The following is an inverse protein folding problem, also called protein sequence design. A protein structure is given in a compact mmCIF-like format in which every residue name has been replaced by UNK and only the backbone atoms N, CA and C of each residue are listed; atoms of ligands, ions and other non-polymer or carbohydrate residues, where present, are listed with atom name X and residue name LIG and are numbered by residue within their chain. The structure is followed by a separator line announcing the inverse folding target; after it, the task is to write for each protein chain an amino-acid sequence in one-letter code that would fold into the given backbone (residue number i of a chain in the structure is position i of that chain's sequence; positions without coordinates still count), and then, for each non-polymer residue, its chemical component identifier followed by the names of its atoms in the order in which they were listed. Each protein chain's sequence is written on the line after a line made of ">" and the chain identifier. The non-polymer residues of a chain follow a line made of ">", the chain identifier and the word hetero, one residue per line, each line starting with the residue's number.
data_IF_742714350593
#
_entry.id   IF_742714350593
#
_cell.length_a   1.000
_cell.length_b   1.000
_cell.length_c   1.000
_cell.angle_alpha   90.00
_cell.angle_beta   90.00
_cell.angle_gamma   90.00
#
_symmetry.space_group_name_H-M   'P 1'
#
loop_
_entity.id
_entity.type
_entity.pdbx_description
1 polymer ?
#
# COMPACT_ATOMS: atom_id res chain seq x y z
N UNK A 1 -8.94 3.58 -3.40
CA UNK A 1 -8.55 3.59 -2.10
C UNK A 1 -9.54 3.13 -0.90
N UNK A 2 -11.14 3.29 -1.33
CA UNK A 2 -12.15 2.47 -0.58
C UNK A 2 -11.78 0.90 -0.21
N UNK A 3 -11.66 0.27 -1.67
CA UNK A 3 -11.25 -1.00 -1.68
C UNK A 3 -9.87 -1.27 -0.98
N UNK A 4 -8.98 -0.72 -0.73
CA UNK A 4 -7.81 -0.81 -0.16
C UNK A 4 -7.95 -1.09 1.19
N UNK A 5 -8.57 0.08 1.69
CA UNK A 5 -9.21 0.25 3.19
C UNK A 5 -10.15 -1.12 3.64
N UNK A 6 -11.14 -1.65 2.67
CA UNK A 6 -11.74 -2.85 2.75
C UNK A 6 -10.48 -4.16 2.80
N UNK A 7 -9.56 -4.24 2.00
CA UNK A 7 -8.67 -5.30 2.09
C UNK A 7 -7.72 -5.05 3.75
N UNK A 8 -7.86 -3.69 4.39
CA UNK A 8 -6.57 -3.96 5.60
C UNK A 8 -7.75 -4.29 6.51
N UNK A 9 -8.59 -3.80 6.48
CA UNK A 9 -10.34 -4.04 7.77
C UNK A 9 -10.46 -5.60 7.58
N UNK A 10 -10.52 -6.38 6.35
CA UNK A 10 -10.31 -7.85 6.28
C UNK A 10 -9.04 -8.62 7.16
N UNK A 11 -7.63 -7.88 6.73
CA UNK A 11 -6.76 -8.43 7.02
C UNK A 11 -6.62 -8.14 8.61
N UNK A 12 -7.01 -7.59 9.37
CA UNK A 12 -7.26 -7.10 10.55
C UNK A 12 -8.08 -8.35 11.53
N UNK A 13 -9.01 -8.44 10.54
CA UNK A 13 -9.96 -9.44 11.38
C UNK A 13 -9.59 -10.63 11.41
N UNK A 14 -7.97 -11.15 10.44
CA UNK A 14 -7.27 -12.11 10.74
C UNK A 14 -5.89 -12.27 11.69
N UNK A 15 -6.14 -11.28 12.42
CA UNK A 15 -5.13 -10.51 13.47
C UNK A 15 -3.79 -9.91 12.64
N UNK A 16 -3.46 -9.22 11.22
CA UNK A 16 -2.72 -8.90 10.80
C UNK A 16 -2.83 -7.47 10.52
N UNK A 17 -2.08 -7.06 11.30
CA UNK A 17 -1.37 -5.02 11.67
C UNK A 17 -1.33 -4.81 10.27
N UNK A 18 -1.38 -3.27 9.56
CA UNK A 18 -0.64 -3.30 8.40
C UNK A 18 -0.54 -1.69 9.11
N UNK A 19 1.34 -1.81 8.88
CA UNK A 19 1.57 -0.56 9.43
C UNK A 19 1.92 0.47 8.93
N UNK A 20 2.38 0.15 7.54
CA UNK A 20 2.69 0.84 6.08
C UNK A 20 1.98 0.62 4.77
N UNK A 21 1.67 1.30 3.74
CA UNK A 21 1.78 0.62 2.64
C UNK A 21 2.66 1.51 1.17
N UNK A 22 3.59 -0.01 0.87
CA UNK A 22 4.59 0.71 -0.11
C UNK A 22 3.56 0.82 -1.75
N UNK A 23 3.40 1.80 -2.09
CA UNK A 23 2.92 1.98 -3.36
C UNK A 23 3.91 2.19 -4.54
N UNK A 24 3.79 1.32 -5.63
CA UNK A 24 4.88 1.04 -6.84
C UNK A 24 3.41 1.58 -7.89
N UNK A 25 4.75 1.70 -9.05
CA UNK A 25 3.93 1.64 -10.31
C UNK A 25 3.09 3.32 -10.56
N UNK A 26 2.76 3.29 -11.75
CA UNK A 26 1.69 4.53 -11.96
C UNK A 26 1.09 5.19 -10.88
N UNK A 27 0.65 3.93 -10.20
CA UNK A 27 -0.22 4.74 -9.30
C UNK A 27 0.35 5.45 -7.59
N UNK A 28 1.45 5.24 -7.82
CA UNK A 28 2.67 5.71 -7.05
C UNK A 28 3.11 7.31 -7.37
N UNK A 29 3.09 7.76 -8.80
CA UNK A 29 3.50 8.88 -9.17
C UNK A 29 2.54 9.95 -9.04
N UNK A 30 1.25 10.11 -8.60
CA UNK A 30 0.63 10.87 -8.56
C UNK A 30 0.43 11.39 -6.32
N UNK A 31 1.37 12.55 -6.10
CA UNK A 31 0.96 13.25 -4.61
C UNK A 31 -0.33 13.10 -3.89
N UNK A 32 -1.29 13.70 -5.07
CA UNK A 32 -2.47 13.82 -4.70
C UNK A 32 -3.19 12.12 -3.96
N UNK A 33 -3.07 11.43 -5.17
CA UNK A 33 -3.80 10.20 -4.96
C UNK A 33 -3.17 9.23 -3.81
N UNK A 34 -1.25 9.39 -3.59
CA UNK A 34 -0.84 9.25 -2.30
C UNK A 34 -1.49 9.24 -0.98
N UNK A 35 -1.97 10.82 -0.63
CA UNK A 35 -2.27 11.35 0.03
C UNK A 35 -3.67 11.05 0.43
N UNK A 36 -4.81 10.44 -1.23
CA UNK A 36 -6.06 10.02 -0.93
C UNK A 36 -6.20 8.77 -0.07
N UNK A 37 -5.13 7.64 -0.69
CA UNK A 37 -4.59 6.58 0.12
C UNK A 37 -4.50 6.66 1.28
N UNK A 38 -3.73 7.20 1.99
CA UNK A 38 -3.41 7.32 3.69
C UNK A 38 -5.03 7.72 4.31
N UNK A 39 -5.56 8.68 3.60
CA UNK A 39 -6.09 9.88 4.76
C UNK A 39 -7.70 8.41 4.76
N UNK A 40 -7.73 7.89 3.54
CA UNK A 40 -9.15 7.03 3.32
C UNK A 40 -8.59 5.46 4.20
N UNK A 41 -7.56 5.11 3.70
CA UNK A 41 -7.05 4.14 4.94
C UNK A 41 -6.32 4.41 6.66
N UNK A 42 -6.34 5.02 6.95
CA UNK A 42 -5.61 5.27 7.88
C UNK A 42 -4.08 5.19 8.15
N UNK A 43 -3.61 4.47 7.03
CA UNK A 43 -2.66 3.49 6.51
C UNK A 43 -1.30 4.87 6.05
N UNK A 44 0.16 4.86 6.86
CA UNK A 44 1.09 5.52 5.94
C UNK A 44 1.17 4.91 4.65
N UNK A 45 1.45 6.07 3.27
CA UNK A 45 1.28 5.72 2.36
C UNK A 45 3.51 5.78 1.40
N UNK A 46 4.09 4.89 1.75
CA UNK A 46 5.28 5.40 1.21
C UNK A 46 5.91 4.94 -0.52
N UNK A 47 6.24 5.54 -1.05
CA UNK A 47 7.00 5.72 -2.52
C UNK A 47 7.95 5.41 -2.39
N UNK A 48 9.13 4.27 -3.40
CA UNK A 48 10.07 4.09 -3.60
C UNK A 48 10.88 5.07 -4.78
N UNK A 49 11.71 5.05 -4.53
CA UNK A 49 12.96 5.56 -5.83
C UNK A 49 12.92 4.97 -7.22
N UNK A 50 12.74 3.44 -7.10
CA UNK A 50 13.01 3.05 -8.41
C UNK A 50 11.57 2.47 -8.71
N UNK A 51 11.54 2.89 -10.25
CA UNK A 51 9.88 2.45 -10.76
C UNK A 51 10.14 1.21 -10.85
N UNK A 52 11.30 0.37 -11.51
CA UNK A 52 11.27 -1.18 -11.81
C UNK A 52 11.50 -2.19 -10.85
N UNK A 53 10.62 -2.00 -9.70
CA UNK A 53 10.49 -2.39 -8.35
C UNK A 53 10.67 -4.22 -8.80
N UNK A 54 10.02 -4.92 -10.05
CA UNK A 54 10.03 -5.92 -9.91
C UNK A 54 11.34 -6.29 -10.42
N UNK A 55 12.09 -5.97 -11.39
CA UNK A 55 13.41 -5.61 -11.89
C UNK A 55 14.31 -6.04 -10.25
N UNK A 56 13.98 -5.08 -9.57
CA UNK A 56 15.13 -5.12 -8.23
C UNK A 56 14.63 -6.14 -7.51
N UNK A 57 13.50 -6.62 -7.63
CA UNK A 57 13.02 -7.89 -6.57
C UNK A 57 14.24 -8.70 -7.28
N UNK A 58 13.92 -8.98 -8.63
CA UNK A 58 14.96 -10.12 -9.20
C UNK A 58 16.68 -10.08 -9.14
N UNK A 59 17.07 -9.12 -8.73
CA UNK A 59 18.37 -8.52 -8.45
C UNK A 59 18.92 -9.01 -7.18
N UNK A 60 17.73 -8.91 -6.33
CA UNK A 60 18.20 -8.95 -4.71
C UNK A 60 17.76 -10.30 -5.01
N UNK A 61 17.36 -11.19 -5.02
CA UNK A 61 16.81 -12.77 -5.13
C UNK A 61 18.27 -13.70 -6.14
N UNK A 62 19.22 -12.80 -6.92
CA UNK A 62 19.91 -13.49 -7.96
C UNK A 62 21.08 -13.00 -7.09
N UNK A 63 21.12 -11.83 -6.34
CA UNK A 63 22.10 -11.70 -5.37
C UNK A 63 22.43 -12.05 -4.72
N UNK A 64 21.49 -12.74 -3.72
CA UNK A 64 21.13 -13.46 -2.77
C UNK A 64 21.88 -15.25 -2.59
N UNK A 65 20.97 -15.53 -4.11
CA UNK A 65 21.34 -17.10 -4.72
C UNK A 65 22.96 -16.88 -5.05
N UNK A 66 23.85 -15.70 -5.74
CA UNK A 66 24.76 -15.88 -6.04
C UNK A 66 25.69 -15.78 -4.88
N UNK A 67 25.70 -15.52 -3.58
CA UNK A 67 26.26 -14.88 -2.30
C UNK A 67 26.80 -13.85 -2.38
N UNK A 68 26.30 -12.36 -3.49
CA UNK A 68 27.12 -11.46 -3.59
C UNK A 68 26.18 -10.60 -2.24
N UNK A 69 25.07 -11.00 -1.63
CA UNK A 69 24.18 -10.50 -0.22
C UNK A 69 24.05 -11.57 0.49
N UNK A 70 24.58 -11.39 1.92
CA UNK A 70 24.51 -12.45 3.00
C UNK A 70 23.31 -12.91 3.43
N UNK A 71 22.33 -11.88 2.98
CA UNK A 71 20.42 -11.98 3.40
C UNK A 71 19.42 -11.22 2.43
N UNK A 72 18.58 -11.62 2.17
CA UNK A 72 17.55 -11.02 1.44
C UNK A 72 17.19 -9.20 2.36
N UNK A 73 17.25 -9.20 3.31
CA UNK A 73 17.08 -8.11 4.11
C UNK A 73 18.52 -7.10 4.07
N UNK A 74 19.27 -7.72 3.71
CA UNK A 74 20.53 -6.49 3.32
C UNK A 74 20.48 -6.58 2.15
N UNK A 75 20.37 -6.93 1.22
CA UNK A 75 20.20 -6.90 0.11
C UNK A 75 19.23 -6.02 -0.61
N UNK A 76 18.15 -5.58 -0.03
CA UNK A 76 16.67 -4.83 0.12
C UNK A 76 16.78 -3.67 0.62
N UNK A 77 17.80 -3.90 1.71
CA UNK A 77 17.95 -2.48 2.42
C UNK A 77 19.36 -1.60 1.27
N UNK A 78 19.57 -2.49 0.52
CA UNK A 78 20.74 -1.76 -0.25
C UNK A 78 20.26 -1.05 -1.48
N UNK A 79 19.51 -1.86 -1.69
CA UNK A 79 18.90 -1.39 -3.33
C UNK A 79 17.29 -0.53 -3.18
N UNK A 80 16.80 -0.87 -1.77
CA UNK A 80 15.45 -0.42 -1.93
C UNK A 80 14.97 0.75 -1.25
N UNK A 81 15.16 2.45 -1.82
CA UNK A 81 15.39 3.58 -0.93
C UNK A 81 13.36 3.96 -1.04
N UNK A 82 13.03 4.58 0.00
CA UNK A 82 11.98 5.38 0.24
C UNK A 82 12.52 7.02 -0.69
N UNK A 83 10.69 7.09 -1.40
CA UNK A 83 11.27 8.60 -1.97
C UNK A 83 10.59 9.41 -1.25
N UNK A 84 8.94 9.24 -0.77
CA UNK A 84 8.04 9.89 -0.42
C UNK A 84 7.80 8.77 0.99
N UNK A 85 6.80 9.81 1.46
CA UNK A 85 5.77 9.15 2.53
C UNK A 85 4.70 10.21 2.75
N UNK A 86 3.06 9.87 2.78
CA UNK A 86 2.26 10.61 3.02
C UNK A 86 1.27 9.84 4.14
N UNK A 87 1.31 10.99 5.08
CA UNK A 87 0.75 10.43 6.60
C UNK A 87 -0.68 10.70 6.70
N UNK A 88 -1.78 9.85 7.14
CA UNK A 88 -2.96 9.85 7.02
C UNK A 88 -2.67 11.41 7.71
N UNK A 89 -4.45 12.22 7.40
CA UNK A 89 -4.43 13.61 8.03
C UNK A 89 -5.37 13.65 8.51
N UNK A 90 -5.58 13.63 9.95
CA UNK A 90 -6.62 13.59 10.98
C UNK A 90 -8.49 14.71 10.55
N UNK A 91 -7.75 15.60 9.37
CA UNK A 91 -9.21 16.30 9.12
C UNK A 91 -10.17 15.60 8.53
N UNK A 92 -9.20 14.77 7.15
CA UNK A 92 -10.30 14.09 6.47
C UNK A 92 -11.09 12.63 7.34
N UNK A 93 -10.73 12.33 8.49
CA UNK A 93 -11.08 11.38 8.99
C UNK A 93 -12.58 11.34 9.06
N UNK A 94 -12.70 11.71 9.58
CA UNK A 94 -14.72 11.75 9.39
C UNK A 94 -15.15 11.67 7.68
N UNK A 95 -14.58 12.78 7.48
CA UNK A 95 -15.30 12.96 5.88
C UNK A 95 -15.14 11.30 5.07
N UNK A 96 -13.58 10.37 5.34
CA UNK A 96 -13.15 9.44 4.58
C UNK A 96 -14.34 8.07 5.19
N UNK A 97 -14.18 8.50 6.57
CA UNK A 97 -15.24 7.49 6.91
C UNK A 97 -16.58 7.29 6.16
N UNK A 98 -17.37 8.48 6.25
CA UNK A 98 -18.51 8.18 5.21
C UNK A 98 -18.83 7.74 4.18
N UNK A 99 -17.91 7.97 3.59
CA UNK A 99 -17.36 7.58 2.07
C UNK A 99 -17.12 6.32 2.16
N UNK A 100 -16.19 5.46 2.83
CA UNK A 100 -15.96 4.04 3.24
C UNK A 100 -17.60 3.96 3.66
N UNK A 101 -17.95 3.75 4.34
CA UNK A 101 -19.47 2.99 4.93
C UNK A 101 -20.62 3.62 3.38
N UNK A 102 -20.45 4.59 2.72
CA UNK A 102 -21.31 4.55 1.36
C UNK A 102 -20.82 3.12 0.35
N UNK A 103 -19.38 3.66 0.06
CA UNK A 103 -18.76 2.45 -0.40
C UNK A 103 -19.29 1.04 -0.41
N UNK A 104 -19.06 0.72 1.25
CA UNK A 104 -19.28 -0.93 1.53
C UNK A 104 -20.51 -1.40 1.04
N UNK A 105 -22.21 -0.06 1.19
CA UNK A 105 -23.13 -0.08 1.60
C UNK A 105 -23.92 -0.33 -0.28
N UNK A 106 -23.00 0.12 -0.69
CA UNK A 106 -23.14 -0.01 -2.30
C UNK A 106 -22.66 -0.99 -2.47
N UNK A 107 -21.56 -1.61 -2.47
CA UNK A 107 -20.46 -2.58 -2.82
C UNK A 107 -21.68 -3.83 -2.07
N UNK A 108 -21.89 -3.99 -1.01
CA UNK A 108 -22.56 -5.24 -0.66
C UNK A 108 -24.33 -5.38 -1.34
N UNK A 109 -24.49 -4.25 -1.40
CA UNK A 109 -25.99 -4.26 -2.72
C UNK A 109 -25.96 -4.81 -4.14
N UNK A 110 -24.49 -4.06 -4.10
CA UNK A 110 -24.11 -4.74 -6.00
C UNK A 110 -23.83 -6.17 -6.08
N UNK A 111 -23.60 -6.77 -5.18
CA UNK A 111 -22.70 -8.18 -4.89
C UNK A 111 -24.03 -8.92 -4.77
N UNK A 112 -25.22 -8.76 -4.20
CA UNK A 112 -26.66 -9.49 -4.57
C UNK A 112 -27.39 -9.73 -6.04
N UNK A 113 -26.65 -9.39 -7.31
CA UNK A 113 -27.16 -8.86 -8.52
C UNK A 113 -25.94 -9.51 -9.40
N UNK A 114 -24.39 -9.36 -8.95
CA UNK A 114 -23.65 -9.57 -10.10
C UNK A 114 -22.47 -10.67 -8.75
N UNK A 115 -22.78 -12.20 -9.54
CA UNK A 115 -22.04 -13.05 -9.20
C UNK A 115 -21.10 -13.46 -10.33
#
# INVERSE_FOLDING_TARGET
>A
AAMIRRNIDTLKEYGISVSEIRALGGGARSPLWNQIKADMTGVPILTVENDETPAVGAAVLAGEGSGLFPDLKNATRQLVRIRESFSPNPAFISTYNEVYRRYCMLSDLLNKYWK
#
